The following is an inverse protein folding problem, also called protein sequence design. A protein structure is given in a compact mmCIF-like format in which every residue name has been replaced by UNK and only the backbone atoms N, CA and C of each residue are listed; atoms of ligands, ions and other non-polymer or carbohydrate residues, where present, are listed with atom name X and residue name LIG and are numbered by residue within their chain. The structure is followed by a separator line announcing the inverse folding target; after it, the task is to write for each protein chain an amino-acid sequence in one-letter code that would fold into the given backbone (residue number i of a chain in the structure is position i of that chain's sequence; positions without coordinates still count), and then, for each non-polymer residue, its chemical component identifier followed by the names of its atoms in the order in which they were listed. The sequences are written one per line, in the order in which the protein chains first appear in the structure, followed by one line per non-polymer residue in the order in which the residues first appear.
data_IF_932422234719
#
_entry.id   IF_932422234719
#
_cell.length_a   1.000
_cell.length_b   1.000
_cell.length_c   1.000
_cell.angle_alpha   90.00
_cell.angle_beta   90.00
_cell.angle_gamma   90.00
#
_symmetry.space_group_name_H-M   'P 1'
#
loop_
_entity.id
_entity.type
_entity.pdbx_description
1 polymer ?
#
# COMPACT_ATOMS: atom_id res chain seq x y z
N UNK A 1 -7.26 -15.18 -4.65
CA UNK A 1 -7.27 -14.87 -5.93
C UNK A 1 -7.00 -15.85 -7.10
N UNK A 2 -5.52 -16.10 -6.74
CA UNK A 2 -4.93 -17.53 -7.52
C UNK A 2 -5.69 -18.96 -7.45
N UNK A 3 -6.15 -18.93 -6.12
CA UNK A 3 -6.55 -20.23 -6.23
C UNK A 3 -8.49 -20.52 -6.74
N UNK A 4 -9.07 -18.87 -6.42
CA UNK A 4 -10.13 -18.93 -7.23
C UNK A 4 -10.26 -19.15 -8.60
N UNK A 5 -8.89 -18.45 -8.93
CA UNK A 5 -8.80 -18.67 -10.70
C UNK A 5 -8.63 -19.99 -10.96
N UNK A 6 -7.98 -20.78 -10.48
CA UNK A 6 -7.41 -22.01 -10.68
C UNK A 6 -9.09 -22.65 -10.26
N UNK A 7 -9.87 -22.61 -9.59
CA UNK A 7 -10.72 -23.33 -8.73
C UNK A 7 -12.06 -23.70 -9.93
N UNK A 8 -12.26 -22.66 -10.73
CA UNK A 8 -13.26 -22.01 -11.37
C UNK A 8 -13.32 -22.92 -12.84
N UNK A 9 -11.89 -24.01 -12.92
CA UNK A 9 -11.85 -24.67 -14.15
C UNK A 9 -11.85 -23.80 -15.30
N UNK A 10 -12.15 -22.47 -15.63
CA UNK A 10 -11.83 -21.97 -17.12
C UNK A 10 -11.06 -21.28 -17.11
N UNK A 11 -10.27 -21.26 -18.71
CA UNK A 11 -8.85 -20.81 -19.00
C UNK A 11 -8.86 -18.89 -18.91
N UNK A 12 -10.37 -18.44 -19.26
CA UNK A 12 -9.77 -17.07 -18.29
C UNK A 12 -9.66 -16.77 -17.33
N UNK A 13 -11.02 -17.22 -16.59
CA UNK A 13 -10.45 -16.97 -14.96
C UNK A 13 -8.97 -17.70 -14.52
N UNK A 14 -8.62 -18.81 -14.75
CA UNK A 14 -7.11 -18.90 -14.75
C UNK A 14 -5.61 -18.14 -15.59
N UNK A 15 -5.89 -17.37 -16.48
CA UNK A 15 -5.40 -16.31 -16.78
C UNK A 15 -5.83 -15.03 -16.00
N UNK A 16 -6.31 -14.84 -15.16
CA UNK A 16 -6.80 -13.56 -14.68
C UNK A 16 -6.14 -13.78 -13.31
N UNK A 17 -6.20 -14.88 -12.47
CA UNK A 17 -5.45 -15.28 -11.29
C UNK A 17 -3.82 -15.52 -11.78
N UNK A 18 -3.07 -15.98 -12.66
CA UNK A 18 -1.69 -15.44 -13.37
C UNK A 18 -1.40 -14.21 -13.58
N UNK A 19 -2.29 -13.32 -13.99
CA UNK A 19 -1.94 -11.97 -13.97
C UNK A 19 -1.78 -11.25 -12.65
N UNK A 20 -3.28 -12.17 -11.60
CA UNK A 20 -2.79 -11.21 -10.24
C UNK A 20 -1.54 -11.67 -9.23
N UNK A 21 -1.28 -12.63 -9.74
CA UNK A 21 0.45 -13.35 -8.96
C UNK A 21 1.29 -12.86 -9.42
N UNK A 22 1.55 -12.38 -10.96
CA UNK A 22 2.39 -11.75 -11.07
C UNK A 22 2.48 -9.89 -10.81
N UNK A 23 1.14 -9.55 -10.74
CA UNK A 23 0.96 -8.17 -10.28
C UNK A 23 1.16 -8.20 -8.67
N UNK A 24 1.29 -8.89 -7.97
CA UNK A 24 1.18 -9.13 -6.45
C UNK A 24 2.94 -8.89 -6.27
N UNK A 25 3.30 -10.10 -6.35
CA UNK A 25 4.64 -10.85 -6.28
C UNK A 25 5.75 -9.65 -6.80
N UNK A 26 5.24 -8.82 -7.72
CA UNK A 26 6.07 -7.87 -8.09
C UNK A 26 5.98 -6.31 -7.44
N UNK A 27 4.94 -5.89 -7.00
CA UNK A 27 4.58 -5.21 -6.14
C UNK A 27 5.05 -5.08 -4.68
N UNK A 28 5.13 -6.26 -4.28
CA UNK A 28 5.37 -6.51 -2.71
C UNK A 28 6.63 -6.20 -2.63
N UNK A 29 7.68 -6.40 -3.33
CA UNK A 29 9.22 -5.96 -3.10
C UNK A 29 9.35 -4.68 -2.96
N UNK A 30 9.00 -3.56 -4.26
CA UNK A 30 9.39 -2.60 -3.91
C UNK A 30 7.98 -1.43 -2.60
N UNK A 31 7.08 -2.40 -2.37
CA UNK A 31 6.00 -1.95 -0.90
C UNK A 31 7.15 -2.77 0.25
N UNK A 32 7.27 -4.08 0.44
CA UNK A 32 8.60 -4.23 1.04
C UNK A 32 9.53 -3.45 1.44
N UNK A 33 10.32 -2.70 0.31
CA UNK A 33 11.69 -2.17 0.53
C UNK A 33 11.52 -0.81 1.44
N UNK A 34 10.52 -0.09 1.09
CA UNK A 34 9.84 1.23 1.64
C UNK A 34 9.34 0.88 3.16
N UNK A 35 9.06 -0.13 3.39
CA UNK A 35 8.77 -0.21 5.15
C UNK A 35 10.35 -0.35 5.64
N UNK A 36 11.32 -1.13 4.56
CA UNK A 36 12.41 -1.62 5.55
C UNK A 36 13.28 0.13 5.52
N UNK A 37 12.94 0.72 5.07
CA UNK A 37 12.75 2.43 4.96
C UNK A 37 12.84 2.97 6.63
N UNK A 38 11.43 2.76 6.70
CA UNK A 38 10.35 2.79 8.04
C UNK A 38 11.29 2.75 8.96
N UNK A 39 11.32 1.12 9.42
CA UNK A 39 12.17 0.69 10.26
C UNK A 39 14.00 0.85 10.47
N UNK A 40 14.59 1.02 9.75
CA UNK A 40 15.93 1.94 9.55
C UNK A 40 16.07 3.52 10.18
N UNK A 41 14.84 4.35 9.84
CA UNK A 41 14.92 5.12 10.59
C UNK A 41 14.50 4.98 12.07
N UNK A 42 13.40 4.01 12.28
CA UNK A 42 12.80 4.01 13.46
C UNK A 42 13.72 2.91 14.67
N UNK A 43 14.67 2.27 14.02
CA UNK A 43 15.67 1.19 14.61
C UNK A 43 14.95 0.40 15.70
N UNK A 44 13.79 -0.13 15.08
CA UNK A 44 12.54 -0.87 15.87
C UNK A 44 11.66 -1.53 15.10
N UNK A 45 11.37 -2.85 15.13
CA UNK A 45 10.64 -3.65 14.43
C UNK A 45 9.07 -3.77 14.78
N UNK A 46 9.00 -3.06 16.54
CA UNK A 46 7.47 -2.83 17.44
C UNK A 46 6.76 -1.47 15.94
N UNK A 47 5.45 -1.99 16.36
CA UNK A 47 4.58 -0.79 15.40
C UNK A 47 4.00 0.20 16.46
N UNK A 48 4.10 -0.19 17.62
CA UNK A 48 4.35 0.83 18.97
C UNK A 48 5.75 1.47 19.07
N UNK A 49 6.82 1.08 18.54
CA UNK A 49 7.59 1.54 18.92
C UNK A 49 8.26 3.04 17.35
N UNK A 50 7.56 2.59 16.52
CA UNK A 50 7.80 3.33 15.19
C UNK A 50 6.72 4.63 15.47
N UNK A 51 5.27 3.80 16.11
CA UNK A 51 4.72 5.47 16.56
C UNK A 51 5.34 6.13 17.50
N UNK A 52 5.81 5.74 18.45
CA UNK A 52 6.63 6.52 19.86
C UNK A 52 7.74 7.32 19.28
N UNK A 53 8.69 6.86 18.31
CA UNK A 53 9.56 7.47 17.43
C UNK A 53 9.22 8.88 17.01
N UNK A 54 7.87 8.65 16.65
CA UNK A 54 7.20 10.29 15.52
C UNK A 54 6.27 10.78 16.43
N UNK A 55 6.75 11.06 18.11
CA UNK A 55 6.61 11.85 19.29
C UNK A 55 6.61 13.26 19.03
N UNK A 56 5.44 14.39 19.06
CA UNK A 56 6.15 15.59 18.80
C UNK A 56 5.11 16.16 17.63
N UNK A 57 3.90 15.66 17.02
CA UNK A 57 3.69 16.84 16.10
C UNK A 57 3.99 16.08 14.43
N UNK A 58 3.27 17.00 13.73
CA UNK A 58 3.54 16.69 12.15
C UNK A 58 4.91 16.78 11.64
N UNK A 59 5.80 17.53 12.24
CA UNK A 59 6.88 17.43 11.72
C UNK A 59 8.03 16.12 12.14
N UNK A 60 7.49 15.55 13.71
CA UNK A 60 8.22 14.67 13.47
C UNK A 60 7.64 13.31 12.93
N UNK A 61 6.73 13.28 12.11
CA UNK A 61 6.23 12.10 11.42
C UNK A 61 7.54 11.95 9.91
N UNK A 62 7.75 10.25 10.49
CA UNK A 62 8.58 9.58 9.44
C UNK A 62 8.86 10.99 8.00
N UNK A 63 7.75 10.82 6.97
CA UNK A 63 7.39 11.50 6.33
C UNK A 63 7.91 12.81 6.01
N UNK A 64 7.98 13.35 7.29
CA UNK A 64 8.71 14.67 6.81
C UNK A 64 9.92 14.85 7.30
N UNK A 65 10.54 14.10 8.57
CA UNK A 65 11.84 14.09 8.66
C UNK A 65 12.56 13.85 8.24
N UNK A 66 12.73 13.15 6.87
CA UNK A 66 14.00 12.80 5.79
C UNK A 66 13.11 12.86 4.24
N UNK A 67 13.49 13.61 3.47
CA UNK A 67 13.33 13.31 1.95
C UNK A 67 13.34 11.76 1.60
N UNK A 68 13.72 11.17 1.85
CA UNK A 68 14.24 9.53 1.39
C UNK A 68 12.75 9.14 1.73
N UNK A 69 12.65 9.16 3.13
CA UNK A 69 11.09 8.79 3.95
C UNK A 69 10.18 9.33 3.15
N UNK A 70 9.90 10.52 2.57
CA UNK A 70 9.08 11.41 1.53
C UNK A 70 8.62 10.13 0.28
N UNK A 71 9.58 10.00 -0.44
CA UNK A 71 9.83 9.07 -1.41
C UNK A 71 9.15 7.45 -1.27
N UNK A 72 10.18 7.13 -0.14
CA UNK A 72 9.19 5.81 0.54
C UNK A 72 8.15 5.53 0.67
N UNK A 73 7.08 6.88 1.09
CA UNK A 73 5.80 6.93 1.34
C UNK A 73 5.04 6.68 0.03
N UNK A 74 5.36 7.34 -0.93
CA UNK A 74 4.94 7.06 -2.49
C UNK A 74 5.33 6.24 -2.81
N UNK A 75 6.34 5.07 -3.13
CA UNK A 75 6.79 3.93 -3.61
C UNK A 75 5.52 3.25 -2.92
N UNK A 76 5.50 3.22 -1.26
CA UNK A 76 4.94 2.92 -0.60
C UNK A 76 3.02 2.57 -1.04
N UNK A 77 2.57 3.94 -1.28
CA UNK A 77 1.50 3.85 -1.99
C UNK A 77 0.72 3.39 -3.10
N UNK A 78 2.43 3.46 -4.11
CA UNK A 78 1.82 2.87 -5.56
C UNK A 78 1.93 1.77 -5.51
N UNK A 79 2.35 1.43 -4.63
CA UNK A 79 2.93 -0.52 -4.50
C UNK A 79 1.50 -0.88 -4.09
N UNK A 80 1.05 -0.22 -2.90
CA UNK A 80 -0.16 -1.18 -1.99
C UNK A 80 -1.34 -0.56 -2.83
N UNK A 81 -1.46 0.35 -3.68
CA UNK A 81 -2.59 0.63 -4.75
C UNK A 81 -3.17 -1.18 -5.78
N UNK A 82 -0.95 -0.83 -5.92
CA UNK A 82 -1.27 -2.12 -7.09
C UNK A 82 -1.71 -3.34 -6.49
N UNK A 83 -1.20 -3.86 -5.03
CA UNK A 83 -1.34 -4.92 -4.02
C UNK A 83 -3.43 -5.21 -3.72
N UNK A 84 -4.02 -3.61 -3.57
CA UNK A 84 -5.26 -3.88 -3.46
C UNK A 84 -6.44 -4.33 -5.04
N UNK A 85 -5.82 -4.42 -6.23
CA UNK A 85 -5.99 -4.45 -7.24
C UNK A 85 -6.91 -3.38 -7.98
N UNK A 86 -6.85 -2.11 -7.81
CA UNK A 86 -7.62 -1.09 -8.26
C UNK A 86 -7.01 -0.65 -9.08
N UNK A 87 -8.26 0.02 -10.04
CA UNK A 87 -7.80 1.30 -10.96
C UNK A 87 -6.73 2.37 -10.32
N UNK A 88 -5.42 2.41 -11.02
CA UNK A 88 -5.15 2.09 -12.30
C UNK A 88 -4.92 0.10 -12.67
N UNK A 89 -4.50 -0.31 -11.63
CA UNK A 89 -3.97 -1.30 -11.41
C UNK A 89 -4.72 -2.59 -11.47
N UNK A 90 -5.56 -2.33 -12.15
CA UNK A 90 -6.95 -3.63 -12.09
C UNK A 90 -7.05 -4.54 -13.32
N UNK A 91 -5.71 -5.14 -13.53
CA UNK A 91 -5.58 -6.57 -14.28
C UNK A 91 -6.11 -7.76 -13.98
N UNK A 92 -6.63 -8.05 -12.81
CA UNK A 92 -7.28 -9.42 -12.38
C UNK A 92 -8.78 -9.28 -13.01
N UNK A 93 -9.52 -8.35 -13.32
CA UNK A 93 -10.71 -8.17 -13.40
C UNK A 93 -10.85 -7.37 -14.80
N UNK A 94 -9.72 -7.36 -15.62
CA UNK A 94 -9.92 -6.78 -16.77
C UNK A 94 -11.26 -7.49 -17.40
N UNK A 95 -12.43 -6.80 -17.44
CA UNK A 95 -13.93 -7.35 -18.05
C UNK A 95 -13.40 -7.10 -19.91
N UNK A 96 -12.81 -6.13 -20.48
CA UNK A 96 -12.59 -6.05 -21.50
C UNK A 96 -11.84 -6.93 -22.47
N UNK A 97 -11.17 -7.50 -21.67
CA UNK A 97 -9.93 -8.79 -22.05
C UNK A 97 -10.47 -10.46 -21.58
N UNK A 98 -10.66 -10.17 -19.81
CA UNK A 98 -10.96 -11.55 -19.52
C UNK A 98 -12.47 -12.12 -19.26
N UNK A 99 -13.72 -11.15 -19.70
CA UNK A 99 -15.21 -11.43 -19.45
C UNK A 99 -15.28 -10.95 -17.77
N UNK A 100 -14.48 -10.95 -17.10
CA UNK A 100 -14.53 -11.22 -15.12
C UNK A 100 -13.28 -11.64 -14.46
N UNK A 101 -12.80 -12.17 -15.48
CA UNK A 101 -11.18 -12.54 -14.80
C UNK A 101 -11.45 -13.58 -13.79
N UNK A 102 -11.07 -14.08 -12.34
CA UNK A 102 -11.14 -14.19 -11.88
C UNK A 102 -12.24 -14.66 -10.90
N UNK A 103 -13.39 -14.12 -11.01
CA UNK A 103 -14.48 -14.01 -10.67
C UNK A 103 -15.51 -14.51 -10.96
N UNK A 104 -14.81 -15.15 -13.05
CA UNK A 104 -16.19 -14.78 -13.72
C UNK A 104 -17.40 -16.25 -13.44
N UNK A 105 -16.94 -17.17 -12.71
CA UNK A 105 -17.64 -18.06 -12.17
C UNK A 105 -18.12 -18.26 -10.91
N UNK A 106 -17.91 -17.01 -9.98
CA UNK A 106 -18.36 -17.05 -8.59
C UNK A 106 -19.76 -15.76 -8.85
N UNK A 107 -21.23 -16.35 -7.76
CA UNK A 107 -22.19 -15.70 -7.82
C UNK A 107 -22.54 -15.50 -6.21
N UNK A 108 -23.47 -14.33 -6.08
CA UNK A 108 -24.25 -14.70 -4.68
C UNK A 108 -23.18 -14.06 -3.89
N UNK A 109 -23.24 -14.69 -3.10
CA UNK A 109 -22.39 -14.19 -1.48
C UNK A 109 -20.99 -14.57 -1.64
N UNK A 110 -20.66 -15.50 -2.12
CA UNK A 110 -18.86 -16.04 -2.75
C UNK A 110 -18.26 -14.64 -3.00
N UNK A 111 -19.08 -13.97 -4.48
CA UNK A 111 -18.57 -12.47 -5.20
C UNK A 111 -18.87 -11.56 -4.39
N UNK A 112 -19.48 -11.51 -2.94
CA UNK A 112 -19.67 -10.47 -1.78
C UNK A 112 -18.66 -10.79 -1.24
N UNK A 113 -18.17 -11.68 -0.76
CA UNK A 113 -16.76 -11.85 0.09
C UNK A 113 -15.54 -11.50 -0.41
N UNK A 114 -15.38 -11.64 -2.03
CA UNK A 114 -14.46 -11.05 -2.53
C UNK A 114 -14.24 -10.14 -2.66
N UNK A 115 -15.21 -8.86 -2.88
CA UNK A 115 -15.41 -7.35 -2.65
C UNK A 115 -15.40 -7.25 -1.37
N UNK A 116 -15.89 -7.59 -0.02
CA UNK A 116 -15.08 -7.21 1.04
C UNK A 116 -13.54 -7.51 1.41
N UNK A 117 -13.18 -8.66 0.70
CA UNK A 117 -11.81 -8.97 1.26
C UNK A 117 -10.93 -7.64 0.73
N UNK A 118 -11.39 -7.15 -0.92
CA UNK A 118 -10.67 -6.16 -1.35
C UNK A 118 -10.50 -4.56 -0.07
N UNK A 119 -11.64 -4.33 -0.01
CA UNK A 119 -12.23 -2.90 0.87
C UNK A 119 -11.36 -3.30 2.12
N UNK A 120 -10.89 -4.49 2.91
CA UNK A 120 -10.61 -5.16 4.05
C UNK A 120 -9.13 -4.67 3.64
N UNK A 121 -8.54 -5.52 2.74
CA UNK A 121 -7.30 -4.88 2.04
C UNK A 121 -7.00 -3.96 2.15
N UNK A 122 -7.44 -2.94 1.36
CA UNK A 122 -7.47 -1.28 1.37
C UNK A 122 -6.70 -0.35 2.95
N UNK A 123 -8.22 -0.85 3.69
CA UNK A 123 -8.12 -0.40 5.12
C UNK A 123 -7.08 -0.66 5.43
N UNK A 124 -6.58 -2.21 5.46
CA UNK A 124 -5.07 -2.80 6.06
C UNK A 124 -4.18 -2.14 6.11
N UNK A 125 -3.68 -2.04 4.72
CA UNK A 125 -2.44 -1.91 4.04
C UNK A 125 -2.50 -0.15 4.18
N UNK A 126 -3.21 0.59 4.06
CA UNK A 126 -3.77 2.29 4.46
C UNK A 126 -3.64 2.49 6.08
N UNK A 127 -4.27 1.38 6.69
CA UNK A 127 -3.25 1.46 8.54
C UNK A 127 -1.76 1.21 8.56
N UNK A 128 -1.32 0.72 7.89
CA UNK A 128 0.01 -0.10 7.90
C UNK A 128 0.92 0.98 7.43
N UNK A 129 0.52 2.21 6.07
CA UNK A 129 0.68 3.67 5.96
C UNK A 129 0.63 4.99 6.98
N UNK A 130 -0.54 4.75 7.86
CA UNK A 130 -0.77 5.58 8.41
C UNK A 130 0.08 5.54 9.93
N UNK A 131 0.89 4.00 10.62
CA UNK A 131 1.19 3.68 11.75
C UNK A 131 3.34 4.33 10.99
N UNK A 132 2.80 3.60 9.99
CA UNK A 132 4.53 3.74 8.98
C UNK A 132 5.18 5.29 8.90
N UNK A 133 4.10 5.98 8.51
CA UNK A 133 4.52 7.48 7.94
C UNK A 133 4.07 8.66 8.86
N UNK A 134 2.56 8.00 8.97
CA UNK A 134 1.66 9.78 9.67
C UNK A 134 1.85 9.67 11.08
N UNK A 135 2.36 9.09 12.05
CA UNK A 135 2.59 9.03 13.40
C UNK A 135 1.29 8.14 13.35
N UNK A 136 0.60 7.31 13.26
CA UNK A 136 -0.12 6.38 13.62
C UNK A 136 -1.47 6.48 14.74
N UNK A 137 -1.43 6.84 15.72
CA UNK A 137 -2.66 7.55 16.85
C UNK A 137 -2.04 8.51 17.31
N UNK A 138 -0.83 9.17 17.07
CA UNK A 138 -0.27 10.43 17.70
C UNK A 138 -1.34 11.45 17.07
N UNK A 139 -1.16 12.94 17.76
CA UNK A 139 -2.22 14.02 17.08
C UNK A 139 -1.05 14.53 16.34
N UNK A 140 -1.95 15.56 15.41
CA UNK A 140 -0.74 16.39 14.93
C UNK A 140 -0.27 17.60 15.49
N UNK A 141 -1.28 17.86 16.41
CA UNK A 141 -0.67 19.23 17.06
C UNK A 141 -0.02 18.98 18.48
N UNK A 142 0.86 19.15 19.00
CA UNK A 142 2.02 18.55 20.05
C UNK A 142 0.96 19.09 21.06
N UNK A 143 0.81 18.19 22.09
CA UNK A 143 0.07 18.35 23.77
C UNK A 143 -1.03 18.76 23.68
N UNK A 144 -1.94 18.59 22.49
CA UNK A 144 -3.36 18.85 22.54
C UNK A 144 -3.85 16.98 22.16
N UNK A 145 -5.20 17.12 22.32
CA UNK A 145 -5.98 15.61 22.31
C UNK A 145 -4.95 14.37 22.20
N UNK A 146 -4.06 14.64 23.16
CA UNK A 146 -3.48 13.02 23.35
C UNK A 146 -4.02 11.81 24.40
N UNK A 147 -5.23 11.64 25.01
CA UNK A 147 -6.25 10.80 25.21
C UNK A 147 -6.52 9.38 24.27
N UNK A 148 -6.18 8.37 25.22
CA UNK A 148 -6.58 7.33 23.89
C UNK A 148 -8.06 7.36 23.22
N UNK A 149 -9.11 7.83 23.39
CA UNK A 149 -10.33 8.02 22.75
C UNK A 149 -9.71 8.96 21.38
N UNK A 150 -9.09 9.99 21.68
CA UNK A 150 -8.21 10.82 20.73
C UNK A 150 -7.55 10.05 20.07
N UNK A 151 -6.51 9.45 20.25
CA UNK A 151 -5.71 8.28 19.20
C UNK A 151 -6.74 7.05 18.63
N UNK A 152 -7.93 6.77 18.83
CA UNK A 152 -8.39 6.23 17.78
C UNK A 152 -8.98 6.99 16.89
N UNK A 153 -9.64 8.11 17.21
CA UNK A 153 -9.98 9.22 16.54
C UNK A 153 -8.83 9.61 15.39
N UNK A 154 -7.69 9.78 15.74
CA UNK A 154 -6.51 10.19 14.79
C UNK A 154 -6.15 8.81 13.87
N UNK A 155 -5.94 7.69 14.53
CA UNK A 155 -5.63 6.70 13.57
C UNK A 155 -6.70 6.27 12.77
N UNK A 156 -8.30 6.84 12.63
CA UNK A 156 -9.21 5.64 11.94
C UNK A 156 -9.08 7.27 10.84
N UNK A 157 -8.84 8.40 11.39
CA UNK A 157 -9.04 9.27 10.59
C UNK A 157 -8.08 9.53 9.50
N UNK A 158 -7.13 9.33 10.03
CA UNK A 158 -5.65 9.03 8.67
C UNK A 158 -5.74 7.71 7.36
N UNK A 159 -5.93 6.70 8.42
CA UNK A 159 -6.46 5.27 7.58
C UNK A 159 -7.31 5.87 6.60
N UNK A 160 -8.52 6.48 7.11
CA UNK A 160 -9.73 6.69 5.84
C UNK A 160 -9.81 7.91 5.22
N UNK A 161 -8.84 8.84 5.71
CA UNK A 161 -7.97 9.88 4.66
C UNK A 161 -7.03 9.21 2.99
N UNK A 162 -6.37 8.09 3.82
CA UNK A 162 -5.33 7.30 2.74
C UNK A 162 -6.66 6.60 1.67
N UNK A 163 -7.43 5.74 2.34
CA UNK A 163 -8.57 4.93 1.76
C UNK A 163 -9.15 6.31 1.13
N UNK A 164 -9.60 7.09 1.03
CA UNK A 164 -10.35 8.14 0.58
C UNK A 164 -9.17 9.04 -0.71
N UNK A 165 -8.18 8.95 -0.52
CA UNK A 165 -6.97 8.68 -1.88
C UNK A 165 -7.22 7.96 -2.62
N UNK A 166 -7.13 6.45 -2.30
CA UNK A 166 -7.04 5.60 -3.42
C UNK A 166 -8.09 5.32 -4.17
N UNK A 167 -9.47 6.01 -3.54
CA UNK A 167 -10.58 5.96 -4.33
C UNK A 167 -10.79 6.88 -5.15
N UNK A 168 -10.09 8.03 -4.78
CA UNK A 168 -10.21 8.89 -5.69
C UNK A 168 -9.26 9.02 -7.07
N UNK A 169 -7.54 8.04 -6.67
CA UNK A 169 -7.21 7.67 -8.04
C UNK A 169 -7.84 6.66 -8.65
N UNK A 170 -9.09 6.07 -7.86
CA UNK A 170 -9.35 5.07 -9.27
C UNK A 170 -10.46 5.73 -10.00
N UNK A 171 -11.21 6.70 -9.60
CA UNK A 171 -11.69 7.35 -10.72
C UNK A 171 -11.44 8.66 -11.64
N UNK A 172 -9.81 9.05 -11.20
CA UNK A 172 -9.29 10.18 -12.12
C UNK A 172 -8.43 9.82 -12.84
N UNK A 173 -7.42 8.14 -12.92
CA UNK A 173 -6.52 7.95 -13.51
C UNK A 173 -7.32 6.41 -14.26
N UNK A 174 -6.87 6.62 -15.79
CA UNK A 174 -7.11 5.68 -16.92
C UNK A 174 -6.29 4.35 -16.54
N UNK A 175 -7.13 2.90 -17.04
CA UNK A 175 -6.32 1.82 -16.72
C UNK A 175 -4.97 1.61 -17.16
N UNK A 176 -4.17 1.02 -16.66
CA UNK A 176 -2.79 1.10 -17.02
C UNK A 176 -2.81 -0.80 -17.91
N UNK A 177 -2.09 -0.76 -18.87
CA UNK A 177 -2.01 -2.23 -19.55
C UNK A 177 -0.85 -3.31 -18.82
N UNK A 178 -0.93 -4.39 -18.80
CA UNK A 178 0.14 -5.35 -18.18
C UNK A 178 1.41 -5.07 -18.34
N UNK A 179 1.79 -4.90 -19.61
CA UNK A 179 2.98 -4.62 -20.21
C UNK A 179 3.88 -3.26 -19.25
N UNK A 180 2.73 -1.97 -19.16
CA UNK A 180 2.99 -1.37 -18.51
C UNK A 180 3.09 -0.82 -17.20
N UNK A 181 2.40 -1.75 -16.47
CA UNK A 181 2.44 -1.56 -14.60
C UNK A 181 3.47 -2.85 -14.68
N UNK A 182 3.79 -3.59 -15.13
CA UNK A 182 5.57 -4.18 -15.19
C UNK A 182 6.38 -3.29 -15.56
N UNK A 183 6.20 -2.80 -16.31
CA UNK A 183 7.65 -1.87 -16.60
C UNK A 183 7.62 -0.59 -15.46
N UNK A 184 6.83 -0.30 -15.01
CA UNK A 184 7.08 0.39 -13.80
C UNK A 184 6.88 -0.15 -12.75
N UNK A 185 6.67 -0.88 -12.26
CA UNK A 185 7.23 -1.77 -11.60
C UNK A 185 9.05 -1.55 -11.59
N UNK A 186 9.27 -2.74 -12.08
CA UNK A 186 10.82 -3.12 -12.24
C UNK A 186 11.47 -2.18 -13.06
N UNK A 187 11.37 -1.51 -13.45
CA UNK A 187 12.29 -0.20 -14.30
C UNK A 187 12.18 0.74 -13.49
N UNK A 188 11.39 1.44 -12.63
CA UNK A 188 11.17 2.87 -11.97
C UNK A 188 11.09 2.74 -10.47
N UNK A 189 9.77 1.63 -10.13
CA UNK A 189 9.72 1.73 -8.97
C UNK A 189 10.91 0.68 -7.87
N UNK A 190 11.61 -0.41 -8.20
CA UNK A 190 12.48 -1.17 -8.03
C UNK A 190 13.40 -0.24 -7.60
N UNK A 191 14.10 0.39 -8.66
CA UNK A 191 15.50 1.13 -8.83
C UNK A 191 15.76 1.84 -7.93
N UNK A 192 14.18 2.74 -7.69
CA UNK A 192 14.39 3.95 -6.95
C UNK A 192 14.45 3.40 -5.40
N UNK A 193 13.79 2.27 -5.66
CA UNK A 193 13.54 2.12 -3.54
C UNK A 193 14.38 1.12 -3.12
N UNK A 194 15.64 0.65 -4.29
CA UNK A 194 16.91 0.24 -3.88
C UNK A 194 17.99 1.47 -3.44
N UNK A 195 17.77 2.67 -4.16
CA UNK A 195 18.81 4.08 -4.07
C UNK A 195 18.07 4.65 -2.75
N UNK A 196 17.11 4.72 -2.52
CA UNK A 196 16.21 4.96 -1.21
C UNK A 196 16.90 4.42 -0.27
N UNK A 197 17.12 3.16 0.00
CA UNK A 197 17.50 2.26 1.06
C UNK A 197 18.74 2.60 1.42
N UNK A 198 19.42 3.17 0.21
CA UNK A 198 20.64 3.37 0.23
C UNK A 198 21.12 4.86 0.61
N UNK A 199 20.23 5.57 0.57
CA UNK A 199 20.51 6.73 0.78
C UNK A 199 19.75 7.30 2.35
N UNK A 200 19.01 6.69 2.49
CA UNK A 200 18.40 6.63 4.21
C UNK A 200 19.75 5.58 5.07
N UNK A 201 20.27 4.37 4.43
CA UNK A 201 21.73 3.82 5.54
C UNK A 201 23.29 5.40 5.35
N UNK A 202 23.40 5.61 3.99
CA UNK A 202 24.19 6.93 4.41
C UNK A 202 23.70 8.22 5.04
N UNK A 203 22.06 8.78 5.13
CA UNK A 203 21.62 9.65 5.99
C UNK A 203 22.01 9.28 7.76
N UNK A 204 21.17 7.65 7.50
CA UNK A 204 21.55 7.30 9.26
C UNK A 204 22.78 7.64 9.90
N UNK A 205 23.94 7.31 9.14
CA UNK A 205 25.31 7.09 9.47
C UNK A 205 26.02 8.44 10.04
N UNK A 206 25.21 9.66 9.07
CA UNK A 206 26.14 11.03 9.02
C UNK A 206 25.47 11.83 10.04
N UNK A 207 23.90 11.40 9.92
CA UNK A 207 23.19 12.41 10.91
C UNK A 207 22.21 11.91 12.14
N UNK A 208 22.93 10.71 11.91
CA UNK A 208 21.77 9.37 13.37
C UNK A 208 23.21 9.61 14.31
#
# INVERSE_FOLDING_TARGET
LILAGWASNNKWSLYGGMRSAAQIVSYEIPAGLSIVVVIMLSSTLSMQGIVKYQEGGIFNWIIFTNPFAFVAFFIYFISAMAETNRTPFDIPEAESELVGGFHTEYSGMRFAFFFLSEYANMFVVSGVAATGFLGGWQSPIPGYFNTPLWGIFWMLSKTMFLVFMMIWMRWTFPRLRVDQLMNVCWKVLLPISLVNIFGVGIWTLVFG
#
